data_IF_954876436607
#
_entry.id   IF_954876436607
#
_cell.length_a   1.000
_cell.length_b   1.000
_cell.length_c   1.000
_cell.angle_alpha   90.00
_cell.angle_beta   90.00
_cell.angle_gamma   90.00
#
_symmetry.space_group_name_H-M   'P 1'
#
loop_
_entity.id
_entity.type
_entity.pdbx_description
1 polymer ?
#
# COMPACT_ATOMS: atom_id res chain seq x y z
N UNK A 1 15.56 -19.30 19.82
CA UNK A 1 15.93 -18.15 19.13
C UNK A 1 14.51 -17.67 18.23
N UNK A 2 14.42 -15.97 18.79
CA UNK A 2 13.32 -15.33 18.45
C UNK A 2 13.40 -14.41 17.46
N UNK A 3 13.57 -14.71 16.35
CA UNK A 3 14.07 -12.75 15.27
C UNK A 3 12.95 -11.74 16.09
N UNK A 4 14.26 -11.03 16.42
CA UNK A 4 13.27 -9.55 16.73
C UNK A 4 13.39 -8.79 15.05
N UNK A 5 12.40 -8.49 14.64
CA UNK A 5 12.14 -7.85 13.25
C UNK A 5 11.85 -6.36 13.79
N UNK A 6 12.87 -5.71 14.25
CA UNK A 6 13.11 -4.40 14.90
C UNK A 6 12.54 -3.44 13.25
N UNK A 7 11.46 -3.33 12.62
CA UNK A 7 11.24 -2.41 12.07
C UNK A 7 11.65 -0.78 12.66
N UNK A 8 12.64 -0.25 13.01
CA UNK A 8 12.75 1.11 13.58
C UNK A 8 12.24 2.03 12.90
N UNK A 9 11.00 2.56 13.73
CA UNK A 9 10.68 3.70 12.85
C UNK A 9 11.74 4.87 13.43
N UNK A 10 12.62 5.49 12.36
CA UNK A 10 13.74 6.35 13.00
C UNK A 10 13.05 7.50 13.09
N UNK A 11 13.18 8.24 14.14
CA UNK A 11 12.98 9.38 14.57
C UNK A 11 13.32 10.45 14.01
N UNK A 12 13.16 12.06 13.34
CA UNK A 12 13.30 12.66 12.80
C UNK A 12 14.58 13.55 13.31
N UNK A 13 14.84 13.77 14.64
CA UNK A 13 16.09 14.00 15.60
C UNK A 13 17.18 12.96 15.05
N UNK A 14 17.10 11.53 14.52
CA UNK A 14 18.14 10.69 14.40
C UNK A 14 18.48 10.80 13.01
N UNK A 15 17.63 11.63 12.35
CA UNK A 15 17.91 11.18 10.30
C UNK A 15 19.12 11.73 10.22
N UNK A 16 19.70 10.81 9.66
CA UNK A 16 21.22 10.83 9.22
C UNK A 16 20.96 10.78 7.60
N UNK A 17 22.38 11.54 6.80
CA UNK A 17 21.93 10.68 5.26
C UNK A 17 22.02 9.26 4.98
N UNK A 18 22.70 8.50 5.77
CA UNK A 18 22.43 6.93 5.41
C UNK A 18 21.28 6.45 6.22
N UNK A 19 20.12 7.56 6.93
CA UNK A 19 18.63 6.60 7.26
C UNK A 19 17.43 7.52 6.65
N UNK A 20 18.17 8.35 5.48
CA UNK A 20 17.48 9.29 4.97
C UNK A 20 16.12 8.26 4.08
N UNK A 21 16.41 7.31 3.13
CA UNK A 21 15.76 6.29 2.70
C UNK A 21 14.62 5.51 3.26
N UNK A 22 15.38 5.40 4.57
CA UNK A 22 14.59 4.18 5.08
C UNK A 22 13.78 5.45 5.84
N UNK A 23 13.33 6.46 6.51
CA UNK A 23 12.43 7.58 7.15
C UNK A 23 11.81 7.74 6.67
N UNK A 24 12.10 8.10 5.26
CA UNK A 24 11.35 8.59 4.27
C UNK A 24 10.16 7.42 3.88
N UNK A 25 10.40 6.35 3.57
CA UNK A 25 9.80 5.47 3.20
C UNK A 25 8.64 4.77 4.42
N UNK A 26 8.70 5.06 5.88
CA UNK A 26 8.43 4.97 6.97
C UNK A 26 7.46 5.71 7.06
N UNK A 27 7.22 7.50 6.71
CA UNK A 27 7.06 8.21 6.62
C UNK A 27 5.65 8.61 5.98
N UNK A 28 6.23 7.83 4.53
CA UNK A 28 5.22 7.38 2.89
C UNK A 28 3.98 6.29 3.56
N UNK A 29 4.72 5.12 4.40
CA UNK A 29 3.72 4.22 4.91
C UNK A 29 2.67 4.54 5.71
N UNK A 30 3.35 5.77 6.36
CA UNK A 30 2.32 6.08 7.88
C UNK A 30 0.99 6.90 7.21
N UNK A 31 1.82 7.74 6.47
CA UNK A 31 0.91 8.38 5.72
C UNK A 31 -0.93 7.72 4.54
N UNK A 32 0.11 6.89 3.95
CA UNK A 32 -0.74 6.37 3.10
C UNK A 32 -1.53 5.20 4.19
N UNK A 33 -1.65 4.95 5.38
CA UNK A 33 -2.04 4.26 6.19
C UNK A 33 -2.80 5.42 7.10
N UNK A 34 -2.61 6.13 7.51
CA UNK A 34 -3.47 7.31 7.60
C UNK A 34 -4.66 8.02 6.29
N UNK A 35 -4.42 7.94 5.46
CA UNK A 35 -5.13 8.10 3.78
C UNK A 35 -6.70 7.29 4.17
N UNK A 36 -6.17 5.74 4.58
CA UNK A 36 -6.86 4.75 4.58
C UNK A 36 -7.92 4.81 5.37
N UNK A 37 -7.21 5.44 6.50
CA UNK A 37 -8.16 5.67 7.95
C UNK A 37 -8.81 6.61 7.45
N UNK A 38 -8.68 7.78 7.22
CA UNK A 38 -9.31 8.84 6.93
C UNK A 38 -10.46 8.78 5.80
N UNK A 39 -10.18 8.21 4.72
CA UNK A 39 -11.11 7.32 3.55
C UNK A 39 -12.62 6.85 4.51
N UNK A 40 -12.10 5.77 5.42
CA UNK A 40 -13.11 5.09 6.24
C UNK A 40 -13.61 5.78 7.25
N UNK A 41 -13.15 7.24 7.33
CA UNK A 41 -13.88 7.87 8.35
C UNK A 41 -15.19 8.71 7.76
N UNK A 42 -14.37 9.65 6.52
CA UNK A 42 -15.33 10.12 5.56
C UNK A 42 -16.80 9.00 4.96
N UNK A 43 -16.34 8.16 4.79
CA UNK A 43 -17.29 6.95 4.12
C UNK A 43 -18.55 6.85 5.36
N UNK A 44 -17.90 6.75 6.97
CA UNK A 44 -18.87 5.96 7.60
C UNK A 44 -19.34 7.19 8.37
N UNK A 45 -19.05 9.11 7.69
CA UNK A 45 -19.22 10.36 8.49
C UNK A 45 -18.88 10.51 9.78
N UNK A 46 -17.79 10.12 10.64
CA UNK A 46 -17.89 9.95 11.70
C UNK A 46 -16.07 9.81 12.26
N UNK A 47 -15.76 10.11 12.99
CA UNK A 47 -14.42 9.72 13.45
C UNK A 47 -14.49 8.61 14.29
N UNK A 48 -12.96 8.40 14.45
CA UNK A 48 -12.84 6.70 15.04
C UNK A 48 -13.66 7.10 16.48
N UNK A 49 -14.12 5.94 17.36
CA UNK A 49 -14.77 6.30 18.41
C UNK A 49 -16.14 7.18 18.70
N UNK A 50 -16.13 8.05 17.85
CA UNK A 50 -17.33 8.74 17.98
C UNK A 50 -18.65 7.79 18.19
N UNK A 51 -19.35 8.42 19.06
CA UNK A 51 -20.77 7.71 18.89
C UNK A 51 -21.48 7.96 18.49
N UNK A 52 -22.55 7.17 17.78
CA UNK A 52 -23.22 7.59 16.80
C UNK A 52 -24.42 8.33 17.64
N UNK A 53 -24.90 9.49 16.90
CA UNK A 53 -25.81 10.01 17.69
C UNK A 53 -27.74 9.27 17.60
N UNK A 54 -28.55 9.72 17.77
CA UNK A 54 -29.79 9.49 17.32
C UNK A 54 -30.25 9.33 15.92
N UNK A 55 -30.05 7.91 15.29
CA UNK A 55 -30.05 7.90 13.94
C UNK A 55 -31.09 7.23 13.62
N UNK A 56 -32.27 7.58 12.79
CA UNK A 56 -33.35 6.25 11.94
C UNK A 56 -32.83 5.34 11.32
N UNK A 57 -33.60 4.31 11.74
CA UNK A 57 -33.34 2.80 11.09
C UNK A 57 -33.08 2.43 9.42
N UNK A 58 -32.84 3.53 8.70
CA UNK A 58 -32.62 3.44 7.30
C UNK A 58 -31.48 4.46 6.74
N UNK A 59 -30.47 4.66 7.92
CA UNK A 59 -29.56 5.42 7.34
C UNK A 59 -28.36 4.36 7.10
N UNK A 60 -27.87 4.99 5.13
CA UNK A 60 -27.03 3.51 5.10
C UNK A 60 -25.40 4.23 5.69
N UNK A 61 -25.16 4.65 7.10
CA UNK A 61 -24.43 5.05 7.88
C UNK A 61 -24.17 4.03 9.21
N UNK A 62 -24.48 3.10 9.13
CA UNK A 62 -25.26 2.26 9.58
C UNK A 62 -24.27 1.06 10.45
N UNK A 63 -22.95 1.15 8.98
CA UNK A 63 -21.53 -0.09 9.52
C UNK A 63 -21.12 0.71 10.51
N UNK A 64 -20.31 -0.03 10.51
CA UNK A 64 -19.21 -0.58 12.05
C UNK A 64 -17.75 -0.72 11.64
N UNK A 65 -16.66 0.00 11.97
CA UNK A 65 -15.50 -0.27 12.05
C UNK A 65 -14.91 -1.61 12.57
N UNK A 66 -14.25 -2.89 12.26
CA UNK A 66 -13.95 -4.04 12.27
C UNK A 66 -12.49 -4.67 12.25
N UNK A 67 -11.89 -3.52 12.69
CA UNK A 67 -10.28 -3.64 12.74
C UNK A 67 -9.81 -3.74 11.30
N UNK A 68 -8.60 -4.24 10.96
CA UNK A 68 -7.64 -4.58 10.09
C UNK A 68 -7.80 -5.55 9.13
N UNK A 69 -7.41 -5.77 7.77
CA UNK A 69 -7.72 -6.49 7.12
C UNK A 69 -5.59 -7.40 7.41
N UNK A 70 -5.20 -8.51 6.58
CA UNK A 70 -4.12 -8.81 6.63
C UNK A 70 -3.02 -7.42 6.58
N UNK A 71 -2.23 -7.50 6.93
CA UNK A 71 -0.50 -6.94 6.25
C UNK A 71 -0.59 -7.22 4.65
N UNK A 72 -0.24 -6.21 3.91
CA UNK A 72 -0.08 -6.51 2.44
C UNK A 72 0.84 -5.56 2.02
N UNK A 73 2.15 -6.20 0.99
CA UNK A 73 3.25 -5.25 0.25
C UNK A 73 2.50 -4.37 -0.63
N UNK A 74 2.68 -3.26 -0.61
CA UNK A 74 2.43 -2.32 -2.01
C UNK A 74 3.24 -1.44 -2.68
N UNK A 75 3.61 -1.83 -3.49
CA UNK A 75 5.00 -1.14 -4.17
C UNK A 75 4.98 0.01 -4.86
N UNK A 76 5.64 1.15 -4.56
CA UNK A 76 5.62 2.53 -5.14
C UNK A 76 7.36 2.80 -5.75
N UNK A 77 7.14 3.89 -6.50
CA UNK A 77 8.60 4.24 -6.90
C UNK A 77 9.68 4.43 -5.24
N UNK A 78 9.10 4.97 -4.28
CA UNK A 78 9.95 5.17 -2.96
C UNK A 78 10.59 3.70 -2.35
N UNK A 79 9.69 2.57 -2.72
CA UNK A 79 9.54 1.25 -2.21
C UNK A 79 8.41 0.88 -1.96
N UNK A 80 8.88 -0.70 -1.27
CA UNK A 80 7.86 -0.99 -1.10
C UNK A 80 7.08 -1.21 0.47
N UNK A 81 6.54 -0.39 0.79
CA UNK A 81 5.83 -0.48 1.93
C UNK A 81 4.34 -1.40 2.45
N UNK A 82 3.91 -1.41 3.77
CA UNK A 82 3.45 -2.30 4.50
C UNK A 82 1.84 -1.50 5.20
N UNK A 83 0.98 -1.70 4.05
CA UNK A 83 -0.20 -1.37 4.48
C UNK A 83 -0.99 -2.73 5.10
N UNK A 84 -2.27 -1.87 6.24
CA UNK A 84 -3.05 -2.64 6.69
C UNK A 84 -4.85 -1.90 6.28
N UNK A 85 -5.11 -2.55 5.33
CA UNK A 85 -6.75 -1.61 4.75
C UNK A 85 -7.40 -2.09 5.90
N UNK A 86 -8.47 -0.90 6.42
CA UNK A 86 -9.31 -0.62 7.46
C UNK A 86 -9.85 -1.50 6.80
N UNK A 87 -11.42 -2.23 7.92
CA UNK A 87 -12.24 -3.10 7.31
C UNK A 87 -13.69 -2.65 7.73
N UNK A 88 -14.56 -2.48 7.67
CA UNK A 88 -15.95 -2.01 7.43
C UNK A 88 -16.86 -3.39 7.74
N UNK A 89 -18.18 -3.29 8.43
CA UNK A 89 -18.85 -4.29 8.09
C UNK A 89 -20.20 -3.79 8.40
N UNK A 90 -21.65 -4.48 8.74
CA UNK A 90 -23.16 -4.05 8.23
C UNK A 90 -23.31 -2.80 7.94
N UNK A 91 -22.99 -2.90 6.21
CA UNK A 91 -22.93 -1.60 5.54
C UNK A 91 -24.33 -1.90 4.31
N UNK A 92 -24.81 -0.92 4.05
CA UNK A 92 -26.08 -1.08 2.77
C UNK A 92 -25.32 -1.18 1.79
N UNK A 93 -24.24 -0.86 1.83
CA UNK A 93 -23.55 -0.33 0.31
C UNK A 93 -22.30 -0.92 0.77
N UNK A 94 -21.79 -1.29 -0.53
CA UNK A 94 -20.11 -2.37 -0.29
C UNK A 94 -18.86 -1.06 -0.31
N UNK A 95 -18.48 -0.94 0.75
CA UNK A 95 -17.13 -0.16 0.97
C UNK A 95 -16.30 -0.02 -0.26
N UNK A 96 -16.07 0.03 -1.33
CA UNK A 96 -14.54 0.47 -2.13
C UNK A 96 -13.64 1.38 -1.65
N UNK A 97 -12.15 1.19 -1.76
CA UNK A 97 -11.74 2.32 -1.42
C UNK A 97 -10.93 2.94 -2.36
N UNK A 98 -11.22 3.62 -2.54
CA UNK A 98 -10.33 4.77 -3.72
C UNK A 98 -9.26 4.52 -3.68
N UNK A 99 -8.96 5.48 -2.69
CA UNK A 99 -6.88 5.55 -2.26
C UNK A 99 -6.18 4.12 -2.93
N UNK A 100 -6.68 2.73 -2.59
CA UNK A 100 -6.37 1.49 -2.45
C UNK A 100 -7.58 0.59 -3.06
N UNK A 101 -7.88 0.40 -4.27
CA UNK A 101 -8.88 -0.76 -4.78
C UNK A 101 -8.04 -2.51 -4.46
N UNK A 102 -8.93 -2.80 -4.14
CA UNK A 102 -9.32 -4.36 -4.39
C UNK A 102 -8.19 -4.90 -5.49
N UNK A 103 -6.96 -5.51 -4.65
CA UNK A 103 -6.21 -6.72 -5.34
C UNK A 103 -5.29 -5.61 -6.16
N UNK A 104 -4.98 -4.28 -6.19
CA UNK A 104 -4.07 -3.50 -6.68
C UNK A 104 -2.72 -3.71 -5.35
N UNK A 105 -1.66 -4.16 -6.14
CA UNK A 105 -0.38 -4.65 -5.59
C UNK A 105 1.04 -3.23 -6.27
N UNK A 106 0.46 -2.67 -6.54
CA UNK A 106 1.43 -1.39 -7.14
C UNK A 106 1.01 -0.37 -7.95
N UNK A 107 1.77 0.67 -7.68
CA UNK A 107 1.50 1.74 -8.53
C UNK A 107 1.04 2.03 -9.79
N UNK A 108 0.48 3.02 -10.43
CA UNK A 108 0.49 3.12 -12.16
C UNK A 108 2.42 3.06 -12.21
N UNK A 109 2.78 3.55 -11.74
CA UNK A 109 3.96 4.21 -12.30
C UNK A 109 4.76 3.05 -12.08
N UNK A 110 5.09 2.32 -11.40
CA UNK A 110 5.55 1.03 -11.07
C UNK A 110 5.38 0.26 -11.64
N UNK A 111 4.33 0.17 -12.43
CA UNK A 111 3.48 -0.54 -13.42
C UNK A 111 3.78 -0.70 -15.12
N UNK A 112 4.39 0.96 -14.83
CA UNK A 112 4.60 1.25 -16.50
C UNK A 112 6.24 1.16 -16.55
N UNK A 113 6.89 1.61 -15.27
CA UNK A 113 8.57 1.12 -15.27
C UNK A 113 9.23 0.15 -15.28
N UNK A 114 8.46 -1.06 -14.96
CA UNK A 114 8.83 -1.90 -15.33
C UNK A 114 8.83 -3.03 -16.59
N UNK A 115 8.30 -2.60 -17.34
CA UNK A 115 8.17 -3.01 -18.59
C UNK A 115 9.31 -2.13 -19.31
N UNK A 116 8.70 -0.99 -19.56
CA UNK A 116 9.91 0.02 -19.80
C UNK A 116 11.47 -0.18 -20.01
N UNK A 117 11.79 -0.88 -18.49
CA UNK A 117 13.28 -1.22 -18.29
C UNK A 117 13.67 -2.43 -19.38
N UNK A 118 12.16 -3.56 -19.55
CA UNK A 118 12.44 -4.59 -20.17
C UNK A 118 12.95 -4.35 -21.66
N UNK A 119 12.20 -3.26 -22.09
CA UNK A 119 12.18 -2.81 -23.71
C UNK A 119 13.41 -2.21 -23.82
N UNK A 120 14.19 -1.27 -22.70
CA UNK A 120 15.33 -0.98 -22.72
C UNK A 120 16.46 -1.88 -22.44
N UNK A 121 16.44 -3.27 -22.18
CA UNK A 121 17.49 -4.30 -22.30
C UNK A 121 17.49 -4.90 -20.93
N UNK A 122 16.88 -4.55 -19.80
CA UNK A 122 17.19 -4.70 -18.90
C UNK A 122 16.69 -6.30 -18.65
N UNK A 123 17.42 -7.79 -18.88
CA UNK A 123 16.88 -9.21 -19.22
C UNK A 123 16.26 -9.02 -17.68
N UNK A 124 15.04 -10.13 -17.82
CA UNK A 124 13.57 -10.25 -16.59
C UNK A 124 14.95 -11.57 -15.79
N UNK A 125 16.08 -11.70 -15.65
CA UNK A 125 16.83 -12.35 -14.42
C UNK A 125 17.23 -11.36 -13.52
N UNK A 126 17.72 -10.31 -14.04
CA UNK A 126 18.57 -9.24 -13.46
C UNK A 126 17.67 -8.11 -13.05
N UNK A 127 16.38 -8.19 -12.72
CA UNK A 127 15.30 -7.67 -12.04
C UNK A 127 15.24 -7.21 -10.87
N UNK A 128 15.59 -8.56 -10.35
CA UNK A 128 16.09 -8.52 -8.73
C UNK A 128 17.19 -8.20 -8.56
N UNK A 129 18.53 -7.89 -9.04
CA UNK A 129 19.41 -7.03 -8.92
C UNK A 129 19.36 -6.22 -8.96
N UNK A 130 18.61 -5.74 -9.98
CA UNK A 130 18.90 -4.01 -10.16
C UNK A 130 18.30 -3.73 -9.71
N UNK A 131 17.01 -3.76 -9.13
CA UNK A 131 16.17 -3.44 -8.58
C UNK A 131 15.41 -3.29 -7.18
N UNK A 132 15.94 -4.83 -6.55
CA UNK A 132 15.88 -5.06 -5.08
C UNK A 132 15.85 -4.33 -3.84
N UNK A 133 16.88 -3.19 -4.20
CA UNK A 133 17.89 -2.25 -3.65
C UNK A 133 16.81 -0.98 -3.45
N UNK A 134 16.48 -1.09 -4.30
CA UNK A 134 15.65 0.58 -4.17
C UNK A 134 14.26 0.06 -4.19
N UNK A 135 13.29 -0.74 -4.66
CA UNK A 135 12.14 -0.96 -4.45
C UNK A 135 11.97 -1.95 -2.98
N UNK A 136 12.79 -2.51 -2.67
CA UNK A 136 12.78 -3.54 -1.23
C UNK A 136 11.72 -4.73 -1.18
N UNK A 137 11.66 -5.49 -0.51
CA UNK A 137 11.19 -7.06 -0.53
C UNK A 137 10.21 -6.91 -0.81
N UNK A 138 9.18 -8.04 -1.43
CA UNK A 138 7.69 -7.81 -1.79
C UNK A 138 7.20 -7.25 -2.89
N UNK A 139 8.50 -6.47 -3.79
CA UNK A 139 8.91 -5.75 -4.92
C UNK A 139 8.20 -7.07 -6.11
N UNK A 140 7.12 -6.54 -7.22
CA UNK A 140 7.10 -7.68 -7.99
C UNK A 140 8.07 -8.03 -9.15
N UNK A 141 9.30 -8.01 -8.88
CA UNK A 141 10.44 -8.63 -9.72
C UNK A 141 10.52 -9.80 -10.66
N UNK A 142 9.93 -10.76 -9.80
CA UNK A 142 10.22 -11.72 -10.54
C UNK A 142 9.81 -12.30 -11.81
N UNK A 143 10.45 -12.99 -12.72
CA UNK A 143 10.35 -12.40 -14.20
C UNK A 143 8.80 -13.39 -15.31
N UNK A 144 7.91 -14.02 -14.42
CA UNK A 144 6.98 -14.42 -14.41
C UNK A 144 5.90 -12.51 -14.07
N UNK A 145 6.14 -12.17 -13.48
CA UNK A 145 5.66 -10.84 -12.79
C UNK A 145 5.87 -10.20 -14.14
N UNK A 146 7.45 -9.57 -14.68
CA UNK A 146 7.81 -8.72 -15.68
C UNK A 146 6.95 -9.32 -16.48
N UNK A 147 7.06 -10.56 -17.69
CA UNK A 147 6.69 -11.10 -18.31
C UNK A 147 4.68 -10.54 -18.00
N UNK A 148 4.15 -11.25 -17.39
CA UNK A 148 2.59 -10.76 -17.28
C UNK A 148 2.32 -8.96 -17.55
N UNK A 149 3.44 -8.24 -17.22
CA UNK A 149 3.29 -6.77 -17.01
C UNK A 149 3.13 -6.49 -18.43
N UNK A 150 4.70 -6.75 -19.12
CA UNK A 150 5.13 -6.45 -20.83
C UNK A 150 3.70 -7.10 -21.92
N UNK A 151 3.03 -8.19 -21.17
CA UNK A 151 1.99 -9.17 -21.89
C UNK A 151 0.69 -7.75 -21.82
N UNK A 152 0.44 -7.23 -20.52
CA UNK A 152 -0.30 -6.63 -21.04
C UNK A 152 -0.07 -4.75 -21.43
N UNK A 153 1.26 -4.30 -21.29
CA UNK A 153 2.13 -3.12 -22.10
C UNK A 153 1.56 -3.25 -23.38
N UNK A 154 1.38 -4.38 -24.35
CA UNK A 154 1.99 -4.60 -25.30
C UNK A 154 0.12 -4.68 -25.62
N UNK A 155 -0.38 -4.90 -25.14
CA UNK A 155 -1.79 -4.58 -25.36
C UNK A 155 -2.60 -3.36 -25.40
N UNK A 156 -1.91 -2.07 -25.23
CA UNK A 156 -2.24 -0.86 -24.61
C UNK A 156 -1.86 0.02 -26.07
#
# INVERSE_FOLDING_TARGET
MSERTSNGVVESSEVCYDTLEQWARGQIQAQLQQLLEEEVSTFLGRARHERRGMVSPVDPLAGSRNGYGKPRQFSMMNGTVTVRRPRVRDLAERFESKVLPLFTRRTREVGTMLPELYLHGLSTGDFDLALRGLLGEGAPLSASSIQRLKARFELE
#
